data_IF_563473549577
#
_entry.id   IF_563473549577
#
_cell.length_a   1.000
_cell.length_b   1.000
_cell.length_c   1.000
_cell.angle_alpha   90.00
_cell.angle_beta   90.00
_cell.angle_gamma   90.00
#
_symmetry.space_group_name_H-M   'P 1'
#
loop_
_entity.id
_entity.type
_entity.pdbx_description
1 polymer ?
#
# COMPACT_ATOMS: atom_id res chain seq x y z
N UNK A 1 39.40 0.41 68.31
CA UNK A 1 39.38 -0.83 68.65
C UNK A 1 37.57 -1.11 67.47
N UNK A 2 38.31 -1.79 66.31
CA UNK A 2 38.97 -3.15 66.00
C UNK A 2 38.55 -3.33 64.33
N UNK A 3 39.85 -4.21 63.77
CA UNK A 3 38.98 -5.06 62.64
C UNK A 3 38.81 -4.41 60.89
N UNK A 4 39.83 -3.47 60.79
CA UNK A 4 40.13 -3.37 59.21
C UNK A 4 40.63 -4.95 58.78
N UNK A 5 40.26 -6.14 58.24
CA UNK A 5 40.75 -6.43 57.15
C UNK A 5 39.53 -7.43 56.94
N UNK A 6 38.95 -7.48 55.86
CA UNK A 6 38.26 -8.90 54.67
C UNK A 6 37.94 -7.88 53.43
N UNK A 7 39.06 -7.05 52.67
CA UNK A 7 38.68 -7.18 51.45
C UNK A 7 40.12 -8.20 50.60
N UNK A 8 39.95 -9.18 50.56
CA UNK A 8 40.56 -9.72 49.48
C UNK A 8 40.48 -11.56 49.29
N UNK A 9 39.99 -11.86 48.24
CA UNK A 9 39.36 -13.03 47.66
C UNK A 9 38.35 -12.83 46.62
N UNK A 10 39.35 -12.58 45.39
CA UNK A 10 40.06 -13.34 44.11
C UNK A 10 39.32 -14.14 44.18
N UNK A 11 38.45 -14.82 42.92
CA UNK A 11 38.23 -15.77 42.07
C UNK A 11 37.42 -15.71 41.31
N UNK A 12 38.12 -15.15 39.80
CA UNK A 12 36.83 -14.59 38.59
C UNK A 12 36.62 -15.87 38.08
N UNK A 13 34.89 -15.28 37.41
CA UNK A 13 34.55 -16.21 36.25
C UNK A 13 33.85 -14.92 35.70
N UNK A 14 34.24 -14.56 34.30
CA UNK A 14 33.00 -14.38 33.49
C UNK A 14 32.12 -13.22 33.76
N UNK A 15 32.23 -11.88 33.38
CA UNK A 15 31.16 -10.73 33.68
C UNK A 15 31.83 -10.47 32.04
N UNK A 16 31.42 -10.76 30.98
CA UNK A 16 31.12 -10.71 29.58
C UNK A 16 29.53 -10.42 29.65
N UNK A 17 28.84 -10.47 30.22
CA UNK A 17 27.42 -10.24 30.56
C UNK A 17 27.21 -8.85 30.24
N UNK A 18 26.42 -8.66 28.85
CA UNK A 18 25.47 -8.05 28.00
C UNK A 18 25.77 -6.57 28.23
N UNK A 19 26.61 -6.17 27.64
CA UNK A 19 26.01 -4.61 26.86
C UNK A 19 24.37 -5.05 26.55
N UNK A 20 23.40 -4.59 26.43
CA UNK A 20 22.10 -4.82 26.22
C UNK A 20 22.14 -3.59 25.40
N UNK A 21 22.45 -3.64 24.26
CA UNK A 21 22.22 -2.75 23.02
C UNK A 21 20.58 -2.10 23.29
N UNK A 22 19.76 -0.85 23.26
CA UNK A 22 19.09 -0.17 23.33
C UNK A 22 18.58 -0.53 22.14
N UNK A 23 17.61 -1.33 21.68
CA UNK A 23 16.78 -2.13 20.83
C UNK A 23 15.50 -2.61 20.90
N UNK A 24 14.38 -2.21 21.22
CA UNK A 24 13.31 -1.93 21.01
C UNK A 24 12.85 -3.07 22.20
N UNK A 25 12.38 -2.96 22.80
CA UNK A 25 11.40 -3.53 24.37
C UNK A 25 10.66 -2.41 24.85
N UNK A 26 8.92 -2.81 23.88
CA UNK A 26 7.33 -2.36 24.84
C UNK A 26 6.30 -2.59 23.63
N UNK A 27 6.88 -2.52 22.18
CA UNK A 27 5.26 -2.72 21.57
C UNK A 27 5.20 -4.03 20.40
N UNK A 28 6.94 -4.94 20.85
CA UNK A 28 6.86 -5.49 19.81
C UNK A 28 6.99 -6.87 20.33
N UNK A 29 6.23 -7.92 19.59
CA UNK A 29 5.34 -9.32 19.75
C UNK A 29 6.31 -10.75 19.19
N UNK A 30 6.79 -11.22 20.01
CA UNK A 30 7.66 -12.52 19.70
C UNK A 30 6.44 -13.40 19.36
N UNK A 31 7.09 -14.42 18.16
CA UNK A 31 6.35 -15.57 17.27
C UNK A 31 5.71 -16.15 18.25
N UNK A 32 6.17 -16.63 19.24
CA UNK A 32 5.61 -17.87 19.96
C UNK A 32 4.02 -17.65 20.58
N UNK A 33 4.35 -16.16 20.55
CA UNK A 33 3.28 -15.48 21.26
C UNK A 33 2.25 -14.68 19.91
N UNK A 34 2.46 -15.29 18.96
CA UNK A 34 1.65 -13.99 17.58
C UNK A 34 0.33 -14.75 17.45
N UNK A 35 0.10 -16.27 18.20
CA UNK A 35 -0.82 -16.64 17.58
C UNK A 35 -2.55 -17.09 18.28
N UNK A 36 -3.25 -16.77 17.77
CA UNK A 36 -4.39 -16.68 18.54
C UNK A 36 -5.41 -18.20 18.48
N UNK A 37 -5.99 -18.75 18.83
CA UNK A 37 -6.43 -19.90 19.23
C UNK A 37 -7.33 -20.03 17.92
N UNK A 38 -7.02 -20.54 16.87
CA UNK A 38 -7.61 -21.00 15.43
C UNK A 38 -8.78 -21.76 16.04
N UNK A 39 -10.34 -20.89 15.61
CA UNK A 39 -11.58 -22.00 15.90
C UNK A 39 -12.33 -22.05 14.80
N UNK A 40 -11.69 -21.51 13.49
CA UNK A 40 -12.66 -21.08 11.82
C UNK A 40 -13.19 -22.51 12.00
N UNK A 41 -12.87 -24.30 12.40
CA UNK A 41 -13.64 -25.24 11.93
C UNK A 41 -14.78 -24.72 13.17
N UNK A 42 -15.12 -24.46 13.51
CA UNK A 42 -16.37 -24.55 14.75
C UNK A 42 -17.03 -23.40 14.33
N UNK A 43 -16.18 -21.90 14.14
CA UNK A 43 -17.28 -21.01 13.88
C UNK A 43 -16.65 -20.56 12.44
N UNK A 44 -17.75 -20.55 11.83
CA UNK A 44 -17.66 -20.10 9.81
C UNK A 44 -17.78 -18.68 9.60
N UNK A 45 -16.99 -17.82 10.34
CA UNK A 45 -17.39 -16.29 10.13
C UNK A 45 -16.12 -15.74 9.93
N UNK A 46 -15.89 -14.14 9.19
CA UNK A 46 -15.02 -14.24 9.10
C UNK A 46 -15.11 -12.07 9.83
N UNK A 47 -14.44 -11.60 10.25
CA UNK A 47 -14.45 -9.89 10.41
C UNK A 47 -13.39 -9.39 9.28
N UNK A 48 -13.75 -8.88 8.57
CA UNK A 48 -12.61 -8.47 7.85
C UNK A 48 -13.23 -6.31 7.30
N UNK A 49 -11.22 -5.84 7.66
CA UNK A 49 -11.76 -4.63 7.59
C UNK A 49 -10.98 -4.04 6.53
N UNK A 50 -11.47 -3.03 5.18
CA UNK A 50 -11.20 -2.50 4.78
C UNK A 50 -10.89 -1.47 4.34
N UNK A 51 -10.27 -0.68 3.09
CA UNK A 51 -11.12 0.65 2.67
C UNK A 51 -12.18 0.86 1.87
N UNK A 52 -13.03 1.69 1.76
CA UNK A 52 -13.93 1.89 1.24
C UNK A 52 -13.43 2.02 -0.35
N UNK A 53 -14.59 1.32 -0.88
CA UNK A 53 -14.52 1.41 -2.40
C UNK A 53 -13.36 0.67 -3.02
N UNK A 54 -13.00 -0.39 -2.29
CA UNK A 54 -12.46 -1.38 -2.61
C UNK A 54 -13.15 -2.98 -2.50
N UNK A 55 -14.16 -3.23 -2.74
CA UNK A 55 -14.68 -4.13 -3.20
C UNK A 55 -15.72 -4.09 -4.13
N UNK A 56 -15.98 -4.98 -4.96
CA UNK A 56 -17.20 -4.53 -5.75
C UNK A 56 -18.56 -4.56 -5.07
N UNK A 57 -19.67 -3.91 -5.62
CA UNK A 57 -21.20 -3.57 -5.06
C UNK A 57 -21.98 -3.98 -5.78
N UNK A 58 -23.29 -4.35 -6.06
CA UNK A 58 -24.35 -4.82 -7.08
C UNK A 58 -24.64 -3.43 -7.89
N UNK A 59 -24.89 -2.99 -8.78
CA UNK A 59 -25.46 -1.87 -9.61
C UNK A 59 -26.54 -1.52 -8.98
N UNK A 60 -28.10 -2.58 -8.41
CA UNK A 60 -28.97 -2.20 -7.89
C UNK A 60 -29.10 -1.99 -6.46
N UNK A 61 -27.82 -2.56 -5.66
CA UNK A 61 -27.95 -2.42 -4.49
C UNK A 61 -26.86 -2.35 -4.23
N UNK A 62 -26.27 -1.53 -3.60
CA UNK A 62 -24.69 -0.80 -2.90
C UNK A 62 -24.27 -1.70 -1.43
N UNK A 63 -25.91 -2.18 -1.24
CA UNK A 63 -25.14 -2.90 0.39
C UNK A 63 -24.78 -4.68 -0.15
N UNK A 64 -25.19 -4.82 -1.14
CA UNK A 64 -24.59 -6.27 -1.67
C UNK A 64 -22.98 -6.19 -2.11
N UNK A 65 -22.03 -7.51 -2.05
CA UNK A 65 -20.99 -7.98 -2.47
C UNK A 65 -20.94 -9.05 -3.46
N UNK A 66 -21.41 -9.01 -4.62
CA UNK A 66 -21.34 -10.27 -5.54
C UNK A 66 -20.26 -10.92 -4.75
N UNK A 67 -18.95 -10.44 -4.90
CA UNK A 67 -17.89 -11.97 -5.02
C UNK A 67 -17.60 -11.95 -3.88
N UNK A 68 -18.40 -11.78 -2.25
CA UNK A 68 -18.13 -11.81 -1.04
C UNK A 68 -19.08 -12.60 -1.17
N UNK A 69 -20.36 -12.88 -1.48
CA UNK A 69 -21.71 -13.47 -2.06
C UNK A 69 -21.55 -14.69 -2.27
N UNK A 70 -20.74 -14.75 -3.49
CA UNK A 70 -20.08 -16.70 -4.31
C UNK A 70 -19.26 -16.75 -3.25
N UNK A 71 -18.52 -16.17 -1.95
CA UNK A 71 -17.23 -16.89 -1.29
C UNK A 71 -18.18 -17.60 -0.21
N UNK A 72 -19.20 -16.54 0.22
CA UNK A 72 -20.08 -17.34 1.36
C UNK A 72 -20.98 -18.63 0.78
N UNK A 73 -21.49 -18.59 -0.52
CA UNK A 73 -21.96 -19.84 -1.13
C UNK A 73 -21.64 -21.12 -1.05
N UNK A 74 -20.21 -20.73 -1.28
CA UNK A 74 -19.09 -21.78 -1.92
C UNK A 74 -18.50 -22.80 -0.66
N UNK A 75 -18.52 -22.10 0.95
CA UNK A 75 -17.79 -22.23 1.44
C UNK A 75 -18.89 -22.72 2.48
N UNK A 76 -19.90 -21.54 2.99
CA UNK A 76 -20.82 -21.36 4.30
C UNK A 76 -19.99 -20.73 5.13
N UNK A 77 -18.52 -19.50 4.56
CA UNK A 77 -18.46 -18.55 5.57
C UNK A 77 -18.46 -17.36 5.54
N UNK A 78 -19.50 -17.14 6.58
CA UNK A 78 -20.08 -15.29 6.91
C UNK A 78 -18.89 -14.43 7.10
N UNK A 79 -18.76 -13.50 5.76
CA UNK A 79 -18.25 -12.68 5.96
C UNK A 79 -18.48 -11.10 6.56
N UNK A 80 -18.26 -10.50 7.87
CA UNK A 80 -18.54 -9.29 8.17
C UNK A 80 -17.54 -8.22 7.71
N UNK A 81 -17.86 -7.54 6.39
CA UNK A 81 -17.16 -6.59 5.92
C UNK A 81 -17.05 -5.22 6.34
N UNK A 82 -16.27 -4.47 6.94
CA UNK A 82 -16.29 -2.99 7.34
C UNK A 82 -15.22 -2.09 6.46
N UNK A 83 -15.65 -1.43 5.68
CA UNK A 83 -15.21 0.07 5.48
C UNK A 83 -14.63 1.18 6.45
N UNK A 84 -13.56 0.78 7.47
CA UNK A 84 -13.57 1.95 8.03
C UNK A 84 -11.74 1.98 8.25
N UNK A 85 -11.16 1.48 7.22
CA UNK A 85 -10.00 2.34 6.96
C UNK A 85 -9.79 3.16 5.90
N UNK A 86 -10.16 4.58 6.75
CA UNK A 86 -9.56 5.65 5.68
C UNK A 86 -8.32 5.97 5.77
N UNK A 87 -7.68 5.87 6.98
CA UNK A 87 -6.16 6.33 6.47
C UNK A 87 -5.40 4.92 7.52
N UNK A 88 -4.09 4.90 7.25
CA UNK A 88 -3.40 4.08 7.73
C UNK A 88 -2.88 4.10 9.32
N UNK A 89 -2.60 5.44 9.31
CA UNK A 89 -1.59 5.82 10.93
C UNK A 89 -2.92 5.55 11.56
N UNK A 90 -4.00 6.55 11.24
CA UNK A 90 -5.48 6.54 12.05
C UNK A 90 -5.65 4.65 12.49
N UNK A 91 -5.83 4.06 11.01
CA UNK A 91 -6.31 2.96 11.93
C UNK A 91 -5.34 1.94 12.74
N UNK A 92 -4.16 2.00 12.06
CA UNK A 92 -2.89 2.01 12.84
C UNK A 92 -3.07 2.46 14.63
N UNK A 93 -3.29 3.56 14.57
CA UNK A 93 -3.88 4.41 15.98
C UNK A 93 -4.86 3.57 16.81
N UNK A 94 -5.84 2.86 15.92
CA UNK A 94 -7.37 2.36 16.88
C UNK A 94 -6.84 0.87 16.95
N UNK A 95 -6.20 0.00 16.38
CA UNK A 95 -6.02 -1.45 16.54
C UNK A 95 -4.96 -1.52 17.67
N UNK A 96 -4.03 -0.67 17.31
CA UNK A 96 -2.32 -1.23 17.57
C UNK A 96 -2.55 -1.02 19.46
N UNK A 97 -3.43 -0.26 20.29
CA UNK A 97 -3.58 -0.85 21.46
C UNK A 97 -3.73 -2.07 21.90
N UNK A 98 -4.42 -2.52 21.21
CA UNK A 98 -5.10 -3.83 21.60
C UNK A 98 -4.41 -5.13 20.67
N UNK A 99 -2.99 -4.85 20.07
CA UNK A 99 -2.08 -5.64 19.66
C UNK A 99 -0.96 -5.77 20.72
N UNK A 100 -0.43 -4.24 20.91
CA UNK A 100 0.78 -4.46 22.29
C UNK A 100 0.42 -4.75 23.37
N UNK A 101 -1.04 -5.09 24.28
CA UNK A 101 -1.59 -5.78 25.25
C UNK A 101 -2.24 -6.86 24.75
N UNK A 102 -1.69 -7.53 23.90
CA UNK A 102 -1.73 -9.10 23.34
C UNK A 102 -3.26 -9.54 23.07
N UNK A 103 -3.96 -8.51 22.97
CA UNK A 103 -5.70 -8.41 22.76
C UNK A 103 -6.47 -8.92 21.58
N UNK A 104 -7.22 -9.42 21.33
CA UNK A 104 -8.25 -9.61 19.91
C UNK A 104 -8.07 -7.89 19.52
N UNK A 105 -8.25 -7.78 18.19
CA UNK A 105 -8.31 -6.74 17.64
C UNK A 105 -9.65 -6.49 17.52
N UNK A 106 -10.72 -7.70 17.07
CA UNK A 106 -11.94 -7.51 16.94
C UNK A 106 -11.92 -7.76 15.16
N UNK A 107 -10.82 -7.79 14.69
CA UNK A 107 -10.57 -7.95 13.05
C UNK A 107 -10.12 -9.60 12.61
N UNK A 108 -10.66 -10.07 11.83
CA UNK A 108 -9.45 -11.31 11.74
C UNK A 108 -8.45 -10.82 10.51
N UNK A 109 -9.53 -10.41 9.06
CA UNK A 109 -8.23 -9.83 7.94
C UNK A 109 -8.55 -8.45 8.31
N UNK A 110 -7.72 -7.28 7.64
CA UNK A 110 -7.14 -6.11 6.88
C UNK A 110 -6.51 -6.12 5.89
N UNK A 111 -6.44 -4.63 5.06
CA UNK A 111 -6.12 -3.80 4.45
C UNK A 111 -4.97 -3.00 4.73
N UNK A 112 -4.03 -2.78 4.58
CA UNK A 112 -2.91 -1.70 4.97
C UNK A 112 -2.09 -1.41 4.07
N UNK A 113 -1.83 -0.62 3.13
CA UNK A 113 -0.52 0.17 2.35
C UNK A 113 0.52 -0.88 2.54
N UNK A 114 1.41 -1.50 1.83
CA UNK A 114 2.83 -1.79 1.54
C UNK A 114 3.74 -1.20 2.86
N UNK A 115 3.71 0.18 2.77
CA UNK A 115 4.23 0.56 3.87
C UNK A 115 4.16 0.90 5.76
N UNK A 116 2.73 0.74 5.14
CA UNK A 116 2.17 -0.07 6.86
C UNK A 116 2.62 -1.13 7.23
N UNK A 117 2.15 -2.20 6.37
CA UNK A 117 2.31 -3.56 6.42
C UNK A 117 3.53 -3.67 6.86
N UNK A 118 4.68 -3.37 6.02
CA UNK A 118 5.74 -2.86 6.61
C UNK A 118 6.30 -3.01 8.15
N UNK A 119 5.55 -1.95 8.74
CA UNK A 119 5.70 -1.71 10.16
C UNK A 119 4.58 -2.72 11.19
N UNK A 120 3.58 -3.45 10.70
CA UNK A 120 2.91 -4.04 11.51
C UNK A 120 3.74 -5.68 11.74
N UNK A 121 4.53 -6.07 10.85
CA UNK A 121 5.65 -7.04 10.28
C UNK A 121 6.94 -6.61 11.43
N UNK A 122 7.27 -5.53 11.24
CA UNK A 122 8.35 -5.59 12.17
C UNK A 122 8.25 -5.63 13.68
N UNK A 123 6.96 -5.01 13.75
CA UNK A 123 6.46 -5.22 15.51
C UNK A 123 5.59 -6.67 15.66
N UNK A 124 5.87 -7.39 14.62
CA UNK A 124 5.52 -8.71 14.86
C UNK A 124 4.01 -8.82 15.21
N UNK A 125 3.21 -8.12 14.81
CA UNK A 125 1.62 -7.52 15.04
C UNK A 125 0.60 -8.49 14.32
N UNK A 126 1.14 -9.40 13.20
CA UNK A 126 0.62 -9.94 12.35
C UNK A 126 1.01 -11.39 12.16
N UNK A 127 -0.18 -12.40 12.15
CA UNK A 127 0.55 -13.78 11.88
C UNK A 127 0.94 -14.34 10.65
N UNK A 128 1.77 -15.12 10.27
CA UNK A 128 2.39 -15.90 9.30
C UNK A 128 1.09 -16.40 8.69
N UNK A 129 0.86 -16.61 7.22
CA UNK A 129 -0.03 -17.34 6.44
C UNK A 129 0.77 -18.39 5.86
N UNK A 130 0.04 -19.39 5.64
CA UNK A 130 0.13 -20.91 5.19
C UNK A 130 -0.03 -21.08 3.86
N UNK A 131 1.27 -20.30 2.77
CA UNK A 131 1.23 -20.34 1.30
C UNK A 131 0.53 -21.94 0.92
N UNK A 132 0.49 -22.96 1.30
CA UNK A 132 0.56 -24.42 1.17
C UNK A 132 -1.61 -24.29 1.14
N UNK A 133 -1.91 -23.56 1.82
CA UNK A 133 -2.99 -23.78 1.82
C UNK A 133 -3.93 -22.20 1.31
N UNK A 134 -2.86 -21.86 0.58
CA UNK A 134 -3.38 -20.41 -0.32
C UNK A 134 -2.58 -21.02 -2.20
N UNK A 135 -3.06 -22.02 -2.67
CA UNK A 135 -2.43 -22.35 -4.10
C UNK A 135 -2.91 -21.46 -4.86
N UNK A 136 -4.21 -20.59 -5.32
CA UNK A 136 -4.24 -19.40 -6.05
C UNK A 136 -3.19 -18.62 -5.61
N UNK A 137 -3.24 -17.76 -4.63
CA UNK A 137 -2.03 -17.13 -4.37
C UNK A 137 -0.43 -17.57 -4.47
N UNK A 138 -0.20 -18.51 -4.17
CA UNK A 138 0.94 -19.26 -4.94
C UNK A 138 1.54 -19.16 -6.49
N UNK A 139 0.36 -19.69 -7.37
CA UNK A 139 0.21 -19.73 -8.36
C UNK A 139 0.32 -18.62 -9.17
N UNK A 140 -0.87 -17.18 -8.87
CA UNK A 140 -1.61 -16.35 -10.01
C UNK A 140 -0.68 -14.96 -9.56
N UNK A 141 -0.20 -14.71 -7.98
CA UNK A 141 0.76 -13.66 -7.44
C UNK A 141 1.43 -12.95 -9.09
N UNK A 142 1.12 -11.49 -9.20
CA UNK A 142 1.57 -10.77 -9.87
C UNK A 142 3.49 -10.98 -9.57
N UNK A 143 4.30 -11.48 -10.31
CA UNK A 143 5.84 -11.55 -10.10
C UNK A 143 6.41 -10.25 -9.35
N UNK A 144 5.99 -9.26 -9.98
CA UNK A 144 6.77 -7.63 -9.71
C UNK A 144 6.29 -7.64 -7.93
N UNK A 145 4.77 -8.07 -7.86
CA UNK A 145 4.58 -7.78 -6.19
C UNK A 145 4.69 -8.33 -5.64
N UNK A 146 5.60 -9.71 -5.80
CA UNK A 146 6.00 -10.91 -4.89
C UNK A 146 6.99 -10.82 -3.96
N UNK A 147 7.71 -10.04 -4.24
CA UNK A 147 9.30 -9.62 -3.43
C UNK A 147 9.31 -8.27 -1.92
N UNK A 148 8.56 -7.86 -1.37
CA UNK A 148 8.47 -6.60 -0.62
C UNK A 148 9.77 -6.77 0.23
N UNK A 149 10.23 -5.96 0.58
CA UNK A 149 11.47 -5.67 1.31
C UNK A 149 11.08 -6.51 2.98
N UNK A 150 9.93 -5.46 2.89
CA UNK A 150 9.77 -6.20 4.45
C UNK A 150 8.88 -7.51 4.71
N UNK A 151 8.77 -8.30 3.88
CA UNK A 151 7.96 -9.19 3.60
C UNK A 151 8.63 -10.29 2.92
N UNK A 152 9.64 -10.83 2.75
CA UNK A 152 10.04 -11.67 2.08
C UNK A 152 9.45 -13.12 1.93
N UNK A 153 9.11 -13.18 0.68
CA UNK A 153 8.36 -14.26 0.47
C UNK A 153 6.93 -13.65 0.36
N UNK A 154 6.52 -12.86 0.78
CA UNK A 154 5.18 -12.70 1.78
C UNK A 154 3.88 -13.36 1.99
N UNK A 155 5.19 -13.54 3.67
CA UNK A 155 4.38 -14.70 4.21
C UNK A 155 3.30 -14.11 5.25
N UNK A 156 3.30 -13.02 5.87
CA UNK A 156 2.92 -12.17 6.45
C UNK A 156 1.99 -11.48 5.69
N UNK A 157 2.18 -10.88 4.54
CA UNK A 157 0.82 -9.76 3.57
C UNK A 157 0.56 -10.54 2.41
N UNK A 158 -0.03 -10.62 1.70
CA UNK A 158 -1.20 -10.84 0.39
C UNK A 158 -1.68 -9.63 -0.47
N UNK A 159 -1.12 -8.52 -1.46
CA UNK A 159 -1.76 -7.36 -2.24
C UNK A 159 -2.99 -8.01 -2.69
N UNK A 160 -4.03 -7.22 -1.85
CA UNK A 160 -5.38 -7.25 -2.11
C UNK A 160 -5.40 -5.97 -3.80
N UNK A 161 -4.87 -5.19 -3.61
CA UNK A 161 -4.59 -4.15 -5.17
C UNK A 161 -3.79 -3.68 -4.77
N UNK A 162 -3.31 -3.17 -6.31
CA UNK A 162 -1.88 -2.16 -6.84
C UNK A 162 -2.50 -1.62 -7.46
N UNK A 163 -1.88 -0.28 -7.40
CA UNK A 163 -1.80 1.04 -8.28
C UNK A 163 -0.27 1.77 -8.81
N UNK A 164 -0.47 2.36 -9.20
CA UNK A 164 0.85 3.21 -9.94
C UNK A 164 0.52 4.75 -9.52
N UNK A 165 1.83 5.29 -8.92
CA UNK A 165 1.69 6.58 -8.55
C UNK A 165 2.45 7.40 -10.03
N UNK A 166 1.60 8.18 -10.88
CA UNK A 166 1.99 9.09 -11.73
C UNK A 166 1.59 10.31 -12.28
N UNK A 167 1.63 10.66 -13.19
CA UNK A 167 1.33 11.90 -13.44
C UNK A 167 -0.01 12.13 -14.39
N UNK A 168 -1.22 12.92 -14.05
CA UNK A 168 -2.03 12.75 -14.18
C UNK A 168 -2.19 14.32 -15.07
N UNK A 169 -2.53 14.64 -16.32
CA UNK A 169 -2.41 16.17 -16.45
C UNK A 169 -3.85 16.56 -17.87
N UNK A 170 -4.26 17.79 -17.85
CA UNK A 170 -5.04 17.98 -19.24
C UNK A 170 -4.59 18.18 -20.20
N UNK A 171 -4.52 17.39 -21.12
CA UNK A 171 -3.85 17.42 -22.23
C UNK A 171 -4.16 18.59 -23.05
N UNK A 172 -5.67 18.90 -23.14
CA UNK A 172 -6.33 20.00 -24.45
C UNK A 172 -5.75 21.00 -23.54
N UNK A 173 -5.97 21.60 -22.31
CA UNK A 173 -5.83 22.70 -21.98
C UNK A 173 -4.23 23.30 -21.45
N UNK A 174 -3.40 22.12 -21.28
CA UNK A 174 -2.05 21.96 -21.29
C UNK A 174 -1.31 22.57 -22.79
N UNK A 175 -1.75 21.77 -23.72
CA UNK A 175 -1.53 22.20 -25.28
C UNK A 175 -0.42 20.98 -25.67
N UNK A 176 0.04 20.78 -24.90
CA UNK A 176 1.51 19.58 -25.05
C UNK A 176 1.42 18.49 -24.18
N UNK A 177 2.25 17.55 -24.33
CA UNK A 177 2.61 16.30 -23.94
C UNK A 177 3.50 16.46 -22.29
N UNK A 178 3.20 15.43 -21.34
CA UNK A 178 3.98 15.03 -20.42
C UNK A 178 4.76 14.09 -20.36
N UNK A 179 5.84 13.65 -20.59
CA UNK A 179 6.99 12.82 -20.75
C UNK A 179 7.39 12.44 -19.36
N UNK A 180 8.24 13.48 -18.82
CA UNK A 180 9.18 13.38 -17.67
C UNK A 180 8.16 13.96 -16.29
N UNK A 181 8.71 13.59 -15.30
CA UNK A 181 8.67 14.46 -14.12
C UNK A 181 8.97 15.63 -14.18
N UNK A 182 10.28 15.73 -14.87
CA UNK A 182 10.81 17.31 -14.85
C UNK A 182 9.64 17.81 -15.61
N UNK A 183 8.57 17.93 -16.85
CA UNK A 183 7.84 18.63 -17.52
C UNK A 183 6.60 19.29 -16.35
N UNK A 184 6.70 19.26 -14.83
CA UNK A 184 5.93 19.60 -13.98
C UNK A 184 6.52 20.87 -13.39
N UNK A 185 7.77 21.22 -13.64
CA UNK A 185 8.59 22.51 -13.78
C UNK A 185 8.54 23.52 -14.38
N UNK A 186 7.98 23.54 -15.85
CA UNK A 186 8.22 23.82 -16.86
C UNK A 186 7.32 25.18 -16.42
N UNK A 187 7.74 26.50 -16.82
CA UNK A 187 7.03 27.70 -16.55
C UNK A 187 5.82 27.75 -16.52
N UNK A 188 4.73 27.00 -17.88
CA UNK A 188 3.36 26.87 -18.20
C UNK A 188 2.74 26.65 -17.18
N UNK A 189 2.75 25.34 -16.33
CA UNK A 189 2.40 25.18 -15.06
C UNK A 189 2.46 25.38 -13.66
N UNK A 190 3.15 26.92 -13.81
CA UNK A 190 3.49 27.54 -12.55
C UNK A 190 2.42 27.73 -12.12
N UNK A 191 1.95 27.42 -10.83
CA UNK A 191 1.09 27.48 -10.13
C UNK A 191 -0.10 26.98 -10.26
N UNK A 192 -0.31 25.74 -11.76
CA UNK A 192 -0.92 24.72 -11.77
C UNK A 192 -0.62 23.34 -11.52
N UNK A 193 0.11 23.11 -10.59
CA UNK A 193 0.70 21.85 -10.20
C UNK A 193 0.35 21.45 -9.15
N UNK A 194 -0.81 20.06 -8.59
CA UNK A 194 -0.64 19.56 -7.60
C UNK A 194 0.00 18.33 -7.05
N UNK A 195 0.63 17.81 -5.62
CA UNK A 195 2.01 17.16 -5.32
C UNK A 195 0.74 16.50 -4.67
N UNK A 196 1.20 14.90 -4.09
CA UNK A 196 0.53 14.15 -3.04
C UNK A 196 0.90 14.66 -1.47
N UNK A 197 0.23 14.63 -0.66
CA UNK A 197 0.45 15.10 0.74
C UNK A 197 1.14 14.43 1.60
N UNK A 198 0.92 12.66 1.55
CA UNK A 198 1.40 11.58 2.01
C UNK A 198 2.88 11.78 2.08
N UNK A 199 4.14 11.29 2.96
CA UNK A 199 5.40 11.32 2.56
C UNK A 199 5.23 9.84 1.84
N UNK A 200 4.55 8.83 2.30
CA UNK A 200 5.41 7.27 1.89
C UNK A 200 4.31 7.07 -0.07
N UNK A 201 3.54 8.70 -0.15
CA UNK A 201 2.81 8.63 -1.44
C UNK A 201 3.64 9.32 -2.56
N UNK A 202 4.23 10.42 -2.06
CA UNK A 202 4.97 11.35 -3.07
C UNK A 202 6.40 11.07 -3.16
N UNK A 203 6.80 10.71 -2.56
CA UNK A 203 8.61 10.81 -2.99
C UNK A 203 9.39 9.95 -4.45
N UNK A 204 8.57 8.75 -4.29
CA UNK A 204 8.94 8.23 -4.91
C UNK A 204 8.98 8.55 -6.57
N UNK A 205 8.15 8.91 -6.94
CA UNK A 205 7.80 9.34 -8.19
C UNK A 205 9.05 10.39 -8.63
N UNK A 206 8.93 11.36 -7.97
CA UNK A 206 10.16 12.66 -7.38
C UNK A 206 10.86 12.39 -7.96
N UNK A 207 11.52 11.00 -6.82
CA UNK A 207 12.77 10.54 -6.84
C UNK A 207 13.06 9.50 -7.96
N UNK A 208 12.83 9.47 -8.38
CA UNK A 208 12.32 9.09 -10.09
C UNK A 208 12.89 9.99 -11.16
N UNK A 209 11.92 11.16 -10.74
CA UNK A 209 12.12 12.34 -11.86
C UNK A 209 13.59 12.45 -11.70
N UNK A 210 14.36 12.49 -10.50
CA UNK A 210 15.76 13.23 -10.03
C UNK A 210 16.72 12.49 -10.49
N UNK A 211 16.19 11.21 -11.02
CA UNK A 211 17.13 9.90 -11.96
C UNK A 211 18.00 9.13 -10.32
N UNK A 212 16.89 9.38 -9.64
CA UNK A 212 17.30 8.03 -8.26
C UNK A 212 16.73 6.86 -8.20
N UNK A 213 17.78 5.40 -7.81
CA UNK A 213 16.90 4.38 -7.86
C UNK A 213 16.22 4.25 -6.56
N UNK A 214 14.85 4.23 -6.82
CA UNK A 214 13.61 4.28 -5.52
C UNK A 214 13.89 2.95 -5.29
N UNK A 215 14.50 2.05 -5.43
CA UNK A 215 15.14 0.72 -4.48
C UNK A 215 15.97 0.78 -3.48
N UNK A 216 16.86 1.60 -3.61
CA UNK A 216 17.87 2.09 -3.12
C UNK A 216 18.59 2.83 -2.87
N UNK A 217 17.65 4.20 -2.52
CA UNK A 217 17.88 5.71 -2.03
C UNK A 217 17.93 6.31 -0.87
N UNK A 218 18.60 6.99 -0.54
CA UNK A 218 19.21 7.50 0.95
C UNK A 218 18.69 8.65 1.66
N UNK A 219 19.12 8.86 3.02
CA UNK A 219 18.96 9.76 3.51
C UNK A 219 19.34 11.69 2.60
N UNK A 220 20.25 11.36 1.96
CA UNK A 220 20.65 12.43 0.73
C UNK A 220 19.91 12.76 -0.12
N UNK A 221 19.60 11.55 -0.74
CA UNK A 221 18.56 12.00 -1.59
C UNK A 221 17.26 12.42 -1.81
N UNK A 222 16.56 11.96 -0.10
CA UNK A 222 15.57 12.57 0.45
C UNK A 222 15.73 14.11 0.63
N UNK A 223 17.05 14.13 1.07
CA UNK A 223 16.75 15.96 1.38
C UNK A 223 17.54 16.37 0.62
N UNK A 224 18.03 16.37 -0.78
CA UNK A 224 18.00 16.89 -1.92
C UNK A 224 16.59 17.44 -2.54
N UNK A 225 15.75 16.10 -2.56
CA UNK A 225 14.37 16.02 -2.93
C UNK A 225 13.36 16.96 -2.68
N UNK A 226 13.48 17.31 -0.76
CA UNK A 226 12.81 18.04 -0.01
C UNK A 226 13.62 19.49 -0.36
N UNK A 227 14.64 19.99 -0.77
CA UNK A 227 15.47 21.10 -1.17
C UNK A 227 14.55 21.65 -2.04
N UNK A 228 14.24 20.71 -3.19
CA UNK A 228 13.91 21.19 -4.78
C UNK A 228 12.44 21.02 -4.47
N UNK A 229 11.77 20.59 -3.83
CA UNK A 229 10.13 20.70 -3.86
C UNK A 229 10.04 22.22 -3.07
N UNK A 230 10.93 22.63 -1.68
CA UNK A 230 10.41 23.68 -1.02
C UNK A 230 10.90 24.66 -1.34
N UNK A 231 11.78 24.82 -2.48
CA UNK A 231 12.01 25.97 -3.67
C UNK A 231 10.94 26.23 -4.92
N UNK A 232 10.72 24.85 -5.14
CA UNK A 232 8.93 25.08 -5.96
C UNK A 232 7.73 25.57 -5.19
N UNK A 233 7.68 25.03 -3.90
CA UNK A 233 6.95 25.61 -3.11
C UNK A 233 7.14 27.31 -2.74
N UNK A 234 8.36 27.76 -2.46
CA UNK A 234 8.11 28.97 -2.33
C UNK A 234 8.29 30.03 -3.55
N UNK A 235 8.71 29.32 -4.47
CA UNK A 235 8.47 30.36 -5.85
C UNK A 235 6.97 30.00 -6.21
N UNK A 236 5.86 29.62 -5.78
CA UNK A 236 4.59 29.02 -5.77
C UNK A 236 4.03 28.04 -7.28
N UNK A 237 5.22 27.49 -7.25
CA UNK A 237 5.08 26.70 -8.51
C UNK A 237 4.01 25.78 -8.31
N UNK A 238 3.97 25.14 -7.39
CA UNK A 238 2.89 23.87 -6.32
C UNK A 238 2.06 24.57 -6.20
N UNK A 239 1.01 24.13 -6.42
CA UNK A 239 -0.29 25.26 -6.19
C UNK A 239 -0.62 24.76 -4.57
N UNK A 240 -0.65 23.74 -3.92
CA UNK A 240 -1.26 22.96 -2.75
C UNK A 240 -0.49 21.55 -2.70
N UNK A 241 -0.54 20.38 -1.77
CA UNK A 241 -0.75 19.33 -1.48
C UNK A 241 -1.73 18.93 -1.58
N UNK A 242 -2.08 17.03 -1.74
CA UNK A 242 -3.34 16.65 -1.87
C UNK A 242 -3.46 15.33 -1.60
N UNK A 243 -4.66 15.17 -0.85
CA UNK A 243 -4.89 13.67 -1.13
C UNK A 243 -5.01 13.30 -2.38
N UNK A 244 -6.58 12.59 -2.52
CA UNK A 244 -7.50 12.37 -3.53
C UNK A 244 -8.07 13.90 -4.00
N UNK A 245 -7.77 14.94 -3.31
CA UNK A 245 -8.75 16.45 -3.97
C UNK A 245 -8.16 16.60 -5.01
N UNK A 246 -7.00 16.24 -5.82
CA UNK A 246 -6.54 16.47 -6.85
C UNK A 246 -7.55 16.58 -8.40
N UNK A 247 -8.39 15.47 -7.97
CA UNK A 247 -9.61 15.08 -9.16
C UNK A 247 -10.41 16.01 -9.25
N UNK A 248 -10.67 16.84 -8.29
CA UNK A 248 -11.32 17.88 -8.43
C UNK A 248 -10.55 19.78 -9.27
N UNK A 249 -9.74 19.63 -9.10
CA UNK A 249 -8.75 20.08 -9.42
C UNK A 249 -8.01 20.37 -10.45
N UNK A 250 -8.25 19.21 -11.34
CA UNK A 250 -7.72 18.44 -12.39
C UNK A 250 -9.13 19.32 -13.21
N UNK A 251 -10.54 18.25 -12.92
CA UNK A 251 -11.18 18.51 -13.95
C UNK A 251 -11.94 19.50 -13.75
N UNK A 252 -11.70 20.89 -12.73
CA UNK A 252 -12.26 22.46 -13.00
C UNK A 252 -10.68 22.74 -13.56
N UNK A 253 -9.91 22.50 -13.84
CA UNK A 253 -8.87 23.09 -14.51
C UNK A 253 -8.26 24.11 -13.41
N UNK A 254 -8.38 24.27 -12.23
CA UNK A 254 -7.70 24.88 -10.93
C UNK A 254 -6.03 24.59 -11.21
N UNK A 255 -6.35 22.88 -11.48
CA UNK A 255 -4.43 22.47 -11.91
C UNK A 255 -4.46 22.04 -13.54
N UNK A 256 -3.38 22.55 -14.39
CA UNK A 256 -3.55 21.34 -15.31
C UNK A 256 -2.55 19.74 -15.20
N UNK A 257 -1.75 19.96 -13.96
CA UNK A 257 -1.20 18.49 -14.08
C UNK A 257 -0.64 17.97 -12.45
N UNK A 258 -0.69 16.96 -12.01
CA UNK A 258 -0.81 16.60 -10.64
C UNK A 258 -0.70 15.04 -10.44
N UNK A 259 0.63 14.83 -9.25
CA UNK A 259 0.85 13.42 -8.61
C UNK A 259 -0.70 12.99 -8.80
N UNK A 260 -1.08 11.13 -9.44
CA UNK A 260 -2.28 11.15 -9.48
C UNK A 260 -1.94 9.26 -8.84
N UNK A 261 -3.00 8.73 -8.47
CA UNK A 261 -3.11 7.34 -8.57
C UNK A 261 -3.47 6.87 -10.14
N UNK A 262 -3.00 6.08 -10.22
CA UNK A 262 -3.94 5.59 -11.71
C UNK A 262 -4.96 4.92 -12.03
N UNK A 263 -5.87 4.22 -10.67
CA UNK A 263 -6.93 3.76 -10.71
C UNK A 263 -8.01 5.57 -9.99
N UNK A 264 -7.88 6.13 -9.79
CA UNK A 264 -8.58 7.30 -9.89
C UNK A 264 -8.67 7.98 -11.56
N UNK A 265 -7.62 8.01 -12.36
CA UNK A 265 -8.20 8.69 -13.49
C UNK A 265 -9.10 7.55 -14.16
N UNK A 266 -9.08 6.34 -14.38
CA UNK A 266 -9.86 5.61 -15.07
C UNK A 266 -11.37 6.29 -15.25
N UNK A 267 -11.63 6.62 -14.02
CA UNK A 267 -12.91 7.49 -13.85
C UNK A 267 -13.42 8.57 -14.32
N UNK A 268 -12.32 9.56 -14.27
CA UNK A 268 -11.68 10.63 -14.85
C UNK A 268 -11.66 11.00 -15.90
N UNK A 269 -11.49 9.60 -17.10
CA UNK A 269 -11.15 9.35 -18.55
C UNK A 269 -12.09 9.07 -18.83
N UNK A 270 -13.62 9.22 -18.41
CA UNK A 270 -14.85 8.54 -19.28
C UNK A 270 -15.36 9.86 -18.93
N UNK A 271 -14.96 11.01 -18.04
CA UNK A 271 -16.03 12.02 -17.73
C UNK A 271 -15.20 12.60 -18.75
N UNK A 272 -14.24 13.09 -18.87
CA UNK A 272 -13.34 13.77 -19.51
C UNK A 272 -12.10 13.41 -20.11
N UNK A 273 -11.73 12.79 -21.72
CA UNK A 273 -11.13 11.81 -22.22
C UNK A 273 -10.08 13.10 -22.88
N UNK A 274 -9.92 14.19 -22.38
CA UNK A 274 -8.68 14.94 -22.34
C UNK A 274 -7.36 14.55 -21.29
N UNK A 275 -8.21 13.94 -20.27
CA UNK A 275 -7.38 13.88 -19.27
C UNK A 275 -6.49 12.55 -19.28
N UNK A 276 -5.03 12.47 -19.62
CA UNK A 276 -4.34 11.41 -19.41
C UNK A 276 -3.54 11.25 -18.69
N UNK A 277 -3.30 9.82 -17.88
CA UNK A 277 -2.33 9.38 -17.30
C UNK A 277 -1.31 9.05 -17.87
N UNK A 278 0.14 9.53 -17.24
CA UNK A 278 1.46 9.21 -17.55
C UNK A 278 2.28 8.63 -16.79
N UNK A 279 2.78 7.58 -16.99
CA UNK A 279 4.37 6.66 -16.40
C UNK A 279 5.22 7.30 -16.97
N UNK A 280 6.06 8.52 -16.08
CA UNK A 280 6.82 9.35 -16.81
C UNK A 280 8.45 8.43 -17.33
N UNK A 281 9.17 8.93 -18.43
CA UNK A 281 10.52 8.24 -18.97
C UNK A 281 11.03 7.74 -17.92
N UNK A 282 11.28 8.26 -16.60
CA UNK A 282 12.04 7.75 -15.55
C UNK A 282 11.73 6.68 -14.95
N UNK A 283 10.63 6.52 -14.94
CA UNK A 283 9.43 5.69 -14.21
C UNK A 283 7.92 5.88 -13.08
N UNK A 284 7.82 4.91 -12.73
CA UNK A 284 6.60 5.21 -11.73
C UNK A 284 6.98 4.54 -10.18
N UNK A 285 6.25 4.68 -9.85
CA UNK A 285 5.69 4.12 -8.12
C UNK A 285 4.82 3.02 -8.38
N UNK A 286 5.13 1.71 -8.42
CA UNK A 286 4.27 0.75 -7.99
C UNK A 286 4.09 0.45 -6.28
N UNK A 287 2.88 0.40 -6.22
CA UNK A 287 2.81 0.40 -4.89
C UNK A 287 1.13 -0.61 -4.50
N UNK A 288 1.26 -1.13 -3.35
CA UNK A 288 0.18 -2.32 -2.82
C UNK A 288 -0.43 -2.24 -1.56
N UNK A 289 -1.90 -2.50 -1.55
CA UNK A 289 -2.49 -2.37 -0.72
C UNK A 289 -2.12 -4.36 -0.26
N UNK A 290 -2.35 -4.43 0.83
CA UNK A 290 -2.10 -5.84 1.61
C UNK A 290 -3.11 -6.42 2.27
N UNK A 291 -3.42 -7.70 2.14
CA UNK A 291 -4.45 -8.13 3.13
C UNK A 291 -3.69 -8.76 4.23
N UNK A 292 -3.77 -8.64 5.85
CA UNK A 292 -2.75 -9.36 6.45
C UNK A 292 -3.60 -9.63 7.83
N UNK A 293 -3.53 -10.90 8.45
CA UNK A 293 -4.24 -11.35 9.27
C UNK A 293 -3.46 -10.78 10.33
N UNK A 294 -4.14 -10.12 11.25
CA UNK A 294 -3.98 -9.32 12.90
C UNK A 294 -3.55 -10.34 13.82
N UNK A 295 -2.56 -10.47 14.67
CA UNK A 295 -2.07 -11.28 15.87
C UNK A 295 -3.66 -11.46 16.37
N UNK A 296 -3.71 -12.19 17.40
CA UNK A 296 -4.62 -13.28 18.41
C UNK A 296 -6.15 -12.95 17.53
N UNK A 297 -6.10 -13.18 15.72
CA UNK A 297 -7.21 -13.16 15.34
C UNK A 297 -7.62 -14.34 15.18
N UNK A 298 -8.73 -14.93 15.24
CA UNK A 298 -9.30 -16.01 15.79
C UNK A 298 -9.97 -17.22 14.42
N UNK A 299 -9.96 -16.37 13.29
CA UNK A 299 -10.61 -17.51 12.38
C UNK A 299 -9.28 -17.34 10.99
N UNK A 300 -8.33 -17.08 11.48
CA UNK A 300 -6.74 -17.44 10.77
C UNK A 300 -7.23 -18.31 9.48
N UNK A 301 -7.62 -19.29 9.32
CA UNK A 301 -8.07 -20.70 8.47
C UNK A 301 -9.18 -20.29 7.95
N UNK A 302 -9.86 -19.83 7.71
CA UNK A 302 -11.22 -18.60 7.00
C UNK A 302 -10.60 -17.44 6.41
N UNK A 303 -9.65 -16.88 6.99
CA UNK A 303 -9.24 -15.73 6.25
C UNK A 303 -8.41 -16.19 5.37
N UNK A 304 -7.09 -17.14 5.70
CA UNK A 304 -6.40 -18.01 4.66
C UNK A 304 -7.55 -17.96 3.73
N UNK A 305 -8.73 -18.76 3.32
CA UNK A 305 -9.64 -19.18 2.20
C UNK A 305 -9.95 -17.94 1.12
N UNK A 306 -10.70 -17.23 2.48
CA UNK A 306 -11.06 -15.92 1.64
C UNK A 306 -10.22 -15.45 0.73
N UNK A 307 -8.63 -15.15 0.84
CA UNK A 307 -7.74 -14.68 0.09
C UNK A 307 -7.12 -15.29 -1.01
N UNK A 308 -7.26 -16.59 -0.30
CA UNK A 308 -6.94 -17.62 -2.19
C UNK A 308 -8.36 -17.29 -2.55
N UNK A 309 -9.32 -17.05 -2.19
CA UNK A 309 -10.42 -17.66 -3.37
C UNK A 309 -10.60 -15.85 -3.95
N UNK A 310 -9.97 -15.42 -3.79
CA UNK A 310 -9.50 -13.84 -4.36
C UNK A 310 -9.23 -13.59 -5.05
N UNK A 311 -7.67 -14.56 -5.28
CA UNK A 311 -6.68 -15.11 -5.88
C UNK A 311 -6.93 -16.30 -7.46
N UNK A 312 -8.25 -16.76 -7.27
CA UNK A 312 -8.76 -17.51 -8.53
C UNK A 312 -9.10 -16.16 -9.75
N UNK A 313 -8.46 -16.41 -10.86
CA UNK A 313 -8.45 -15.60 -11.98
C UNK A 313 -10.04 -15.10 -12.60
N UNK A 314 -11.19 -15.50 -12.17
CA UNK A 314 -12.46 -15.33 -12.39
C UNK A 314 -12.84 -14.11 -11.54
N UNK A 315 -12.58 -14.62 -10.09
CA UNK A 315 -13.07 -13.71 -8.60
C UNK A 315 -12.36 -12.60 -8.44
N UNK A 316 -11.12 -12.62 -9.07
CA UNK A 316 -9.64 -11.39 -9.64
C UNK A 316 -10.29 -10.30 -10.60
N UNK A 317 -11.25 -11.17 -11.48
CA UNK A 317 -11.24 -10.09 -12.63
C UNK A 317 -12.68 -9.76 -12.78
N UNK A 318 -13.70 -10.67 -11.66
CA UNK A 318 -14.81 -9.88 -11.40
C UNK A 318 -15.04 -8.16 -10.53
N UNK A 319 -13.80 -8.43 -9.40
CA UNK A 319 -12.85 -7.53 -8.88
C UNK A 319 -12.41 -6.44 -9.09
N UNK A 320 -11.96 -6.94 -10.20
CA UNK A 320 -11.11 -6.03 -11.29
C UNK A 320 -11.89 -5.39 -12.14
N UNK A 321 -12.94 -5.64 -12.77
CA UNK A 321 -13.65 -4.79 -13.31
C UNK A 321 -14.49 -3.62 -12.59
N UNK A 322 -14.74 -3.65 -11.19
CA UNK A 322 -15.43 -2.86 -10.33
C UNK A 322 -14.79 -1.85 -9.77
N UNK A 323 -13.46 -2.35 -8.87
CA UNK A 323 -12.26 -1.32 -8.76
C UNK A 323 -11.65 -0.69 -9.70
N UNK A 324 -11.21 -0.83 -10.05
CA UNK A 324 -10.44 -0.08 -11.65
C UNK A 324 -9.30 -0.16 -11.04
N UNK A 325 -8.17 -1.25 -10.44
CA UNK A 325 -6.84 -0.92 -9.83
C UNK A 325 -6.15 -1.48 -10.35
N UNK A 326 -5.43 -1.90 -10.68
CA UNK A 326 -4.14 -2.79 -10.73
C UNK A 326 -4.23 -4.25 -10.02
N UNK A 327 -4.33 -5.48 -11.03
CA UNK A 327 -4.97 -6.49 -10.41
C UNK A 327 -3.90 -7.30 -10.22
N UNK A 328 -3.80 -7.76 -8.81
CA UNK A 328 -2.34 -8.26 -8.23
C UNK A 328 -2.35 -10.32 -8.87
N UNK A 329 -3.67 -10.16 -9.73
CA UNK A 329 -3.52 -11.50 -10.42
C UNK A 329 -3.54 -11.09 -11.97
N UNK A 330 -2.48 -11.19 -12.82
CA UNK A 330 -2.66 -11.05 -13.88
C UNK A 330 -2.92 -11.84 -14.79
N UNK A 331 -3.46 -12.67 -14.76
CA UNK A 331 -4.76 -14.23 -15.30
C UNK A 331 -5.95 -13.33 -15.27
N UNK A 332 -6.41 -12.54 -14.68
CA UNK A 332 -7.72 -12.38 -14.92
C UNK A 332 -7.87 -11.57 -15.72
N UNK A 333 -6.76 -10.84 -16.58
CA UNK A 333 -6.91 -9.84 -17.81
C UNK A 333 -7.44 -11.24 -19.24
N UNK A 334 -7.10 -12.21 -18.90
CA UNK A 334 -7.40 -12.95 -19.95
C UNK A 334 -9.04 -13.79 -19.67
N UNK A 335 -9.39 -13.27 -18.91
CA UNK A 335 -10.61 -13.88 -17.94
C UNK A 335 -12.00 -12.73 -18.87
N UNK A 336 -11.24 -11.65 -18.26
CA UNK A 336 -12.40 -10.05 -18.86
C UNK A 336 -11.73 -10.31 -20.24
N UNK A 337 -10.91 -10.56 -21.34
CA UNK A 337 -10.70 -10.40 -22.81
C UNK A 337 -11.38 -11.84 -23.41
N UNK A 338 -11.39 -12.23 -22.89
CA UNK A 338 -12.33 -13.69 -23.11
C UNK A 338 -14.24 -14.00 -22.90
N UNK A 339 -14.08 -12.84 -22.14
CA UNK A 339 -15.87 -12.61 -21.84
C UNK A 339 -17.10 -12.76 -23.01
N UNK A 340 -16.74 -11.90 -23.86
CA UNK A 340 -17.37 -11.60 -25.17
C UNK A 340 -18.08 -10.58 -24.95
N UNK A 341 -17.71 -9.38 -23.43
CA UNK A 341 -18.42 -8.44 -23.44
C UNK A 341 -17.88 -6.80 -24.05
N UNK A 342 -17.74 -6.70 -24.53
CA UNK A 342 -17.12 -5.38 -25.26
C UNK A 342 -16.22 -4.54 -24.17
N UNK A 343 -17.24 -4.05 -23.00
CA UNK A 343 -16.54 -2.97 -22.48
C UNK A 343 -15.61 -3.63 -20.76
N UNK A 344 -15.93 -4.91 -21.12
CA UNK A 344 -14.88 -5.71 -19.99
C UNK A 344 -13.57 -6.06 -20.91
N UNK A 345 -13.89 -5.94 -22.64
CA UNK A 345 -12.77 -6.58 -23.18
C UNK A 345 -11.74 -5.21 -23.51
N UNK A 346 -12.30 -3.90 -22.92
CA UNK A 346 -11.76 -2.46 -22.79
C UNK A 346 -10.91 -2.57 -21.66
N UNK A 347 -11.72 -2.68 -20.56
CA UNK A 347 -10.68 -2.91 -19.23
C UNK A 347 -9.47 -3.81 -19.04
N UNK A 348 -9.63 -5.50 -19.90
CA UNK A 348 -8.59 -5.97 -20.11
C UNK A 348 -7.69 -5.36 -20.98
N UNK A 349 -7.97 -4.44 -21.84
CA UNK A 349 -6.64 -3.60 -22.46
C UNK A 349 -6.24 -2.89 -21.67
N UNK A 350 -6.92 -2.10 -20.64
CA UNK A 350 -6.29 -0.85 -19.96
C UNK A 350 -4.80 -1.17 -18.95
N UNK A 351 -3.96 -0.47 -19.38
CA UNK A 351 -2.55 -0.51 -18.95
C UNK A 351 -2.63 0.04 -17.49
N UNK A 352 -3.62 0.67 -17.03
CA UNK A 352 -3.80 1.29 -15.92
C UNK A 352 -4.56 -0.02 -14.55
N UNK A 353 -5.37 -0.51 -15.22
CA UNK A 353 -5.94 -2.03 -14.95
C UNK A 353 -5.24 -3.45 -14.49
N UNK A 354 -4.52 -3.39 -15.42
CA UNK A 354 -3.53 -4.51 -16.44
C UNK A 354 -2.07 -4.07 -17.06
N UNK A 355 -1.28 -3.71 -16.44
CA UNK A 355 0.33 -2.77 -17.28
C UNK A 355 1.03 -3.51 -18.17
N UNK A 356 1.12 -3.11 -18.94
CA UNK A 356 1.57 -3.92 -20.53
C UNK A 356 3.67 -4.31 -19.89
N UNK A 357 3.87 -4.84 -21.29
CA UNK A 357 5.36 -5.25 -20.48
C UNK A 357 6.16 -4.15 -20.95
N UNK A 358 6.27 -2.95 -21.25
CA UNK A 358 6.79 -1.54 -21.50
C UNK A 358 6.48 -0.40 -20.33
N UNK A 359 5.40 -0.47 -20.37
CA UNK A 359 4.93 0.15 -19.03
C UNK A 359 5.48 -0.44 -17.28
N UNK A 360 5.32 -2.12 -17.30
CA UNK A 360 6.22 -3.06 -16.12
C UNK A 360 7.83 -2.53 -16.07
N UNK A 361 8.22 -2.38 -16.98
CA UNK A 361 9.52 -2.35 -17.34
C UNK A 361 10.02 -1.15 -16.55
N UNK A 362 9.12 -0.08 -16.28
CA UNK A 362 9.76 1.21 -15.87
C UNK A 362 8.87 1.42 -14.37
N UNK A 363 8.45 0.86 -13.84
CA UNK A 363 7.64 0.51 -12.88
C UNK A 363 8.48 0.26 -11.40
N UNK A 364 8.64 0.80 -10.37
CA UNK A 364 9.28 0.56 -9.26
C UNK A 364 8.95 -0.08 -7.85
N UNK A 365 8.95 -0.92 -6.58
CA UNK A 365 8.77 -0.56 -5.73
C UNK A 365 9.40 0.22 -5.28
N UNK A 366 9.07 1.34 -4.24
CA UNK A 366 10.20 2.07 -3.35
C UNK A 366 10.77 1.54 -2.32
N UNK A 367 11.71 1.67 -1.67
CA UNK A 367 12.27 0.71 -0.56
C UNK A 367 11.50 1.59 0.72
N UNK A 368 11.21 0.87 2.00
CA UNK A 368 10.92 1.36 3.08
C UNK A 368 11.25 2.60 3.63
N UNK A 369 10.57 3.20 4.20
CA UNK A 369 11.72 4.06 4.91
C UNK A 369 11.16 3.23 7.03
N UNK A 370 12.29 3.37 7.53
CA UNK A 370 12.96 2.47 8.42
C UNK A 370 12.14 3.52 9.58
N UNK A 371 12.25 2.70 10.71
CA UNK A 371 11.49 3.58 11.67
C UNK A 371 12.58 5.25 12.28
N UNK A 372 13.76 4.63 12.54
CA UNK A 372 14.51 5.88 12.52
C UNK A 372 14.74 7.05 11.73
N UNK A 373 14.19 6.43 10.40
CA UNK A 373 13.89 7.34 8.97
C UNK A 373 12.87 8.56 9.41
N UNK A 374 11.73 7.38 9.50
CA UNK A 374 10.32 7.69 9.41
C UNK A 374 10.18 9.49 10.32
N UNK A 375 10.87 9.40 11.41
CA UNK A 375 10.32 10.84 12.32
C UNK A 375 11.09 11.86 11.70
N UNK A 376 12.53 11.39 11.38
CA UNK A 376 13.07 12.40 10.53
C UNK A 376 12.65 13.11 9.04
N UNK A 377 12.42 12.09 8.41
CA UNK A 377 11.54 12.57 7.01
C UNK A 377 10.18 13.04 7.12
N UNK A 378 8.94 12.48 7.66
CA UNK A 378 7.79 13.23 8.21
C UNK A 378 8.02 14.56 8.50
N UNK A 379 8.97 14.45 9.50
CA UNK A 379 9.19 15.76 9.70
C UNK A 379 9.22 17.04 9.02
N UNK A 380 10.03 17.01 8.09
CA UNK A 380 10.79 17.70 6.89
C UNK A 380 9.47 17.24 5.77
N UNK A 381 8.86 16.70 5.42
CA UNK A 381 8.28 16.28 4.56
C UNK A 381 6.84 17.58 4.80
N UNK A 382 6.34 17.37 6.14
CA UNK A 382 5.09 18.18 6.78
C UNK A 382 5.52 19.18 6.50
N UNK A 383 6.78 20.07 7.22
CA UNK A 383 7.08 21.52 7.73
C UNK A 383 6.80 21.93 5.49
N UNK A 384 7.19 21.53 4.87
CA UNK A 384 6.94 21.31 3.65
C UNK A 384 5.75 21.65 3.10
N UNK A 385 4.86 21.04 3.31
CA UNK A 385 3.66 20.15 2.95
C UNK A 385 2.69 21.58 3.59
N UNK A 386 3.12 22.39 4.88
CA UNK A 386 2.64 23.15 5.44
C UNK A 386 3.19 24.57 5.29
N UNK A 387 3.76 24.77 3.80
CA UNK A 387 4.53 25.76 3.73
C UNK A 387 3.14 26.88 2.86
#
# INVERSE_FOLDING_TARGET
MSRRSLLRGIGGAGAAGLLAGCGVPAAYVDEGERVGRDVSARDRTLDFANWPLYIDTDEDDTSKRPTLNGFRERTGISVRYTEEINDNDEFFGKIGPALMNHQETGRDLIVVSDWMAARFVRLGWVQEMDRAAQPNVAAHLDPQLRLPAFDWGRLHSVPWQSGITGIAYDRRRLGREIRSTGDLWADDLRGKVTLLSGLDESFALLMLGNGVDVTRWTGDDFHALCEQVEGLVRTKHIRRFTGNDYIKDLSTGDVLACQAYSGDIIQLQADNPDIEFVVPEEGGELWAESLMIPNRARHKTNAEKLVDYYYEPEVAAELAAWVNYVCPVPAARDVLADSGDEELAALAADPLIFPDTAMRSRLAIARDITSEERQVFAKKWNAIVGL
#
